data_IF_503196781160
#
_entry.id   IF_503196781160
#
_cell.length_a   1.000
_cell.length_b   1.000
_cell.length_c   1.000
_cell.angle_alpha   90.00
_cell.angle_beta   90.00
_cell.angle_gamma   90.00
#
_symmetry.space_group_name_H-M   'P 1'
#
loop_
_entity.id
_entity.type
_entity.pdbx_description
1 polymer ?
#
# COMPACT_ATOMS: atom_id res chain seq x y z
N UNK A 1 -5.08 44.08 8.08
CA UNK A 1 -4.97 42.66 7.65
C UNK A 1 -4.20 42.14 7.47
N UNK A 2 -3.23 42.79 6.27
CA UNK A 2 -1.91 42.23 5.81
C UNK A 2 -0.84 41.60 6.73
N UNK A 3 -0.70 42.88 7.90
CA UNK A 3 -0.02 42.61 8.91
C UNK A 3 -0.31 41.27 10.20
N UNK A 4 -1.52 41.63 10.32
CA UNK A 4 -2.13 40.13 10.73
C UNK A 4 -1.82 38.72 10.46
N UNK A 5 -1.98 38.47 9.01
CA UNK A 5 -1.88 37.50 8.23
C UNK A 5 -0.32 37.36 8.30
N UNK A 6 0.70 38.44 8.36
CA UNK A 6 2.10 37.92 8.43
C UNK A 6 2.66 37.77 9.83
N UNK A 7 2.01 38.15 10.80
CA UNK A 7 2.36 37.49 11.74
C UNK A 7 1.80 36.57 12.30
N UNK A 8 0.18 35.75 11.70
CA UNK A 8 0.33 34.26 11.96
C UNK A 8 0.74 33.61 11.10
N UNK A 9 1.52 33.98 10.41
CA UNK A 9 2.21 33.20 8.95
C UNK A 9 3.73 33.31 9.70
N UNK A 10 3.95 33.88 10.93
CA UNK A 10 5.31 33.95 11.55
C UNK A 10 4.92 32.68 12.84
N UNK A 11 3.86 32.75 13.61
CA UNK A 11 3.71 32.40 14.51
C UNK A 11 3.43 30.40 13.85
N UNK A 12 2.82 30.43 12.79
CA UNK A 12 2.73 28.85 12.20
C UNK A 12 4.40 28.24 12.17
N UNK A 13 4.88 29.23 11.29
CA UNK A 13 6.71 28.56 10.60
C UNK A 13 7.25 28.38 12.50
N UNK A 14 6.98 29.04 13.50
CA UNK A 14 7.68 29.59 15.09
C UNK A 14 7.39 27.62 15.78
N UNK A 15 5.95 27.65 15.57
CA UNK A 15 5.57 26.32 16.24
C UNK A 15 6.05 24.93 15.34
N UNK A 16 5.64 25.36 13.99
CA UNK A 16 6.47 24.08 13.38
C UNK A 16 8.03 23.76 13.46
N UNK A 17 8.93 24.96 13.47
CA UNK A 17 10.31 24.35 13.86
C UNK A 17 10.46 24.15 15.63
N UNK A 18 9.38 24.96 16.51
CA UNK A 18 9.46 23.79 17.75
C UNK A 18 9.50 22.30 17.32
N UNK A 19 8.14 22.37 16.92
CA UNK A 19 8.04 20.44 16.54
C UNK A 19 9.29 20.13 16.21
N UNK A 20 9.67 20.37 15.31
CA UNK A 20 11.10 19.88 14.25
C UNK A 20 12.33 20.02 15.51
N UNK A 21 12.56 20.62 15.99
CA UNK A 21 13.95 20.59 16.87
C UNK A 21 13.43 19.51 18.48
N UNK A 22 12.54 19.63 18.23
CA UNK A 22 11.89 18.34 19.50
C UNK A 22 12.47 17.33 18.87
N UNK A 23 11.87 16.90 17.34
CA UNK A 23 11.82 15.86 16.56
C UNK A 23 13.50 15.31 16.72
N UNK A 24 13.93 16.61 16.62
CA UNK A 24 15.89 15.90 15.98
C UNK A 24 16.48 15.92 17.79
N UNK A 25 15.78 16.89 18.62
CA UNK A 25 16.86 16.54 19.70
C UNK A 25 16.07 15.14 20.57
N UNK A 26 14.83 14.22 20.37
CA UNK A 26 14.11 13.21 20.53
C UNK A 26 15.12 12.38 19.91
N UNK A 27 15.51 12.32 18.67
CA UNK A 27 16.67 11.26 17.62
C UNK A 27 17.96 11.28 18.21
N UNK A 28 18.41 12.61 18.75
CA UNK A 28 20.14 12.98 19.59
C UNK A 28 20.04 12.20 20.43
N UNK A 29 18.87 11.80 21.58
CA UNK A 29 19.14 11.61 22.91
C UNK A 29 18.02 9.54 22.76
N UNK A 30 17.84 9.43 21.76
CA UNK A 30 17.83 8.12 21.47
C UNK A 30 16.23 7.80 22.09
N UNK A 31 15.59 8.83 22.60
CA UNK A 31 14.42 8.63 22.94
C UNK A 31 13.15 8.76 21.88
N UNK A 32 13.19 7.53 21.34
CA UNK A 32 12.54 7.48 20.45
C UNK A 32 11.97 5.93 20.47
N UNK A 33 10.43 5.43 20.24
CA UNK A 33 9.80 4.18 19.69
C UNK A 33 10.33 3.63 18.72
N UNK A 34 10.51 2.82 18.17
CA UNK A 34 10.88 1.92 17.01
C UNK A 34 9.45 0.97 16.55
N UNK A 35 8.68 0.88 15.20
CA UNK A 35 7.56 0.14 15.06
C UNK A 35 8.10 -0.68 13.80
N UNK A 36 8.26 -2.16 13.84
CA UNK A 36 8.31 -3.63 12.60
C UNK A 36 7.61 -3.13 11.90
N UNK A 37 7.29 -2.85 10.84
CA UNK A 37 6.30 -2.98 9.05
C UNK A 37 6.56 -4.49 8.61
N UNK A 38 6.12 -4.85 8.08
CA UNK A 38 5.84 -6.40 7.24
C UNK A 38 5.93 -5.84 5.90
N UNK A 39 6.71 -6.31 4.77
CA UNK A 39 7.49 -6.20 3.53
C UNK A 39 6.61 -7.25 2.59
N UNK A 40 6.06 -7.18 1.33
CA UNK A 40 6.01 -8.07 0.23
C UNK A 40 7.14 -8.48 -0.17
N UNK A 41 7.28 -10.22 -0.71
CA UNK A 41 8.37 -10.35 -1.45
C UNK A 41 7.14 -10.89 -3.15
N UNK A 42 7.89 -10.13 -4.08
CA UNK A 42 6.81 -9.62 -5.42
C UNK A 42 7.58 -10.62 -6.48
N UNK A 43 7.25 -11.41 -7.14
CA UNK A 43 8.14 -11.86 -8.17
C UNK A 43 7.70 -12.17 -9.19
N UNK A 44 7.68 -12.46 -10.34
CA UNK A 44 7.35 -12.78 -11.53
C UNK A 44 7.98 -14.00 -12.37
N UNK A 45 7.19 -15.17 -12.54
CA UNK A 45 8.12 -16.35 -13.10
C UNK A 45 7.03 -16.24 -14.54
N UNK A 46 8.14 -16.38 -15.61
CA UNK A 46 7.88 -16.48 -17.32
C UNK A 46 8.65 -17.90 -17.77
N UNK A 47 7.72 -18.95 -18.08
CA UNK A 47 8.12 -20.16 -18.72
C UNK A 47 9.13 -20.88 -17.56
N UNK A 48 8.61 -20.88 -16.34
CA UNK A 48 9.25 -22.05 -15.22
C UNK A 48 10.32 -20.84 -14.51
N UNK A 49 11.29 -19.48 -15.03
CA UNK A 49 12.45 -19.10 -14.95
C UNK A 49 11.33 -17.48 -13.99
N UNK A 50 12.27 -17.27 -13.07
CA UNK A 50 12.09 -16.06 -12.53
C UNK A 50 12.71 -14.98 -13.17
N UNK A 51 11.74 -13.94 -13.72
CA UNK A 51 12.24 -13.01 -14.19
C UNK A 51 12.26 -11.21 -13.85
N UNK A 52 11.59 -11.29 -12.45
CA UNK A 52 11.53 -9.98 -11.64
C UNK A 52 11.36 -10.78 -10.56
N UNK A 53 11.90 -9.48 -9.78
CA UNK A 53 11.75 -9.89 -8.00
C UNK A 53 12.07 -8.21 -7.97
N UNK A 54 10.75 -7.73 -6.50
CA UNK A 54 11.05 -6.57 -5.95
C UNK A 54 10.65 -7.15 -4.93
N UNK A 55 10.82 -5.99 -3.10
CA UNK A 55 9.99 -6.02 -2.59
C UNK A 55 9.32 -4.19 -2.30
N UNK A 56 8.01 -4.82 -1.70
CA UNK A 56 7.18 -3.95 -1.71
C UNK A 56 7.09 -3.27 0.09
N UNK A 57 7.24 -2.13 0.79
CA UNK A 57 6.62 -2.26 1.90
C UNK A 57 5.36 -1.69 1.69
N UNK A 58 4.11 -0.99 0.88
CA UNK A 58 2.82 -0.34 0.76
C UNK A 58 2.31 -1.75 0.05
N UNK A 59 2.19 -1.90 -1.37
CA UNK A 59 1.99 -3.17 -1.98
C UNK A 59 2.24 -3.63 -3.36
N UNK A 60 1.42 -4.17 -4.17
CA UNK A 60 2.03 -4.84 -5.35
C UNK A 60 0.54 -4.73 -6.23
N UNK A 61 0.82 -3.82 -7.53
CA UNK A 61 -0.74 -3.23 -7.95
C UNK A 61 -0.27 -4.34 -9.25
N UNK A 62 -1.21 -4.80 -9.93
CA UNK A 62 -1.81 -5.07 -10.96
C UNK A 62 -2.51 -4.48 -11.72
N UNK A 63 -2.33 -4.01 -12.99
CA UNK A 63 -3.53 -3.47 -13.49
C UNK A 63 -3.26 -3.42 -14.91
N UNK A 64 -4.12 -2.94 -15.71
CA UNK A 64 -4.13 -2.47 -16.93
C UNK A 64 -2.77 -1.32 -17.12
N UNK A 65 -2.69 -1.01 -18.77
CA UNK A 65 -1.80 0.50 -19.62
C UNK A 65 -2.60 1.70 -19.57
N UNK A 66 -2.10 2.41 -19.99
CA UNK A 66 -3.29 3.81 -19.78
C UNK A 66 -4.48 3.92 -20.61
N UNK A 67 -4.72 3.00 -21.43
CA UNK A 67 -5.84 2.69 -22.19
C UNK A 67 -7.03 1.78 -21.42
N UNK A 68 -7.85 2.13 -20.99
CA UNK A 68 -8.58 1.77 -20.54
C UNK A 68 -9.07 0.10 -20.87
N UNK A 69 -9.15 -0.88 -20.49
CA UNK A 69 -9.84 -2.28 -20.39
C UNK A 69 -9.83 -3.41 -19.23
N UNK A 70 -11.07 -3.83 -19.34
CA UNK A 70 -10.76 -4.97 -18.32
C UNK A 70 -9.95 -6.34 -18.61
N UNK A 71 -9.41 -5.91 -17.20
CA UNK A 71 -8.14 -7.84 -17.70
C UNK A 71 -8.92 -8.03 -16.66
N UNK A 72 -8.62 -10.08 -17.09
CA UNK A 72 -9.31 -11.22 -16.25
C UNK A 72 -7.69 -11.56 -15.71
N UNK A 73 -8.05 -11.72 -14.51
CA UNK A 73 -7.23 -12.24 -13.03
C UNK A 73 -7.53 -13.73 -12.48
N UNK A 74 -6.32 -14.29 -12.37
CA UNK A 74 -7.00 -15.04 -11.60
C UNK A 74 -6.48 -15.60 -10.16
N UNK A 75 -7.01 -15.52 -9.29
CA UNK A 75 -6.37 -15.50 -7.92
C UNK A 75 -6.20 -16.75 -7.02
N UNK A 76 -5.30 -17.71 -7.06
CA UNK A 76 -5.04 -18.95 -5.89
C UNK A 76 -4.05 -18.62 -4.82
N UNK A 77 -4.43 -19.06 -3.74
CA UNK A 77 -3.91 -18.74 -2.01
C UNK A 77 -2.92 -20.16 -1.81
N UNK A 78 -2.31 -20.67 -2.49
CA UNK A 78 -1.18 -21.96 -1.81
C UNK A 78 -1.76 -23.13 -2.88
N UNK A 79 -2.21 -22.49 -3.79
CA UNK A 79 -2.27 -23.43 -5.02
C UNK A 79 -3.70 -23.15 -5.24
N UNK A 80 -4.46 -23.19 -4.12
CA UNK A 80 -5.85 -23.24 -4.22
C UNK A 80 -6.94 -21.89 -4.70
N UNK A 81 -7.65 -22.07 -5.71
CA UNK A 81 -8.22 -21.08 -6.23
C UNK A 81 -9.18 -20.08 -5.01
N UNK A 82 -8.90 -18.64 -4.65
CA UNK A 82 -9.66 -17.94 -4.35
C UNK A 82 -10.75 -16.99 -5.03
N UNK A 83 -10.07 -16.55 -6.29
CA UNK A 83 -11.16 -15.93 -6.58
C UNK A 83 -10.36 -15.58 -8.53
N UNK A 84 -11.44 -14.96 -9.03
CA UNK A 84 -10.91 -14.59 -10.58
C UNK A 84 -12.14 -12.97 -10.55
N UNK A 85 -10.97 -12.33 -11.52
CA UNK A 85 -11.21 -11.10 -11.13
C UNK A 85 -11.47 -10.67 -12.56
N UNK A 86 -12.52 -9.59 -12.88
CA UNK A 86 -12.58 -8.90 -14.40
C UNK A 86 -12.83 -7.67 -13.43
N UNK A 87 -11.77 -6.87 -13.91
CA UNK A 87 -11.93 -5.35 -13.68
C UNK A 87 -10.41 -4.30 -14.15
N UNK A 88 -10.19 -3.15 -13.60
CA UNK A 88 -9.09 -2.37 -14.34
C UNK A 88 -7.43 -3.22 -13.24
N UNK A 89 -8.33 -4.20 -12.55
CA UNK A 89 -6.64 -4.58 -11.90
C UNK A 89 -6.78 -4.77 -10.58
N UNK A 90 -5.99 -5.22 -9.60
CA UNK A 90 -5.80 -5.85 -7.90
C UNK A 90 -4.43 -5.26 -7.34
N UNK A 91 -4.85 -5.05 -6.40
CA UNK A 91 -3.65 -4.73 -5.66
C UNK A 91 -3.53 -5.78 -4.41
N UNK A 92 -2.59 -6.26 -3.88
CA UNK A 92 -2.29 -6.68 -3.19
C UNK A 92 -1.30 -5.92 -1.78
N UNK A 93 -1.60 -5.57 -0.76
CA UNK A 93 -1.02 -4.55 -0.12
C UNK A 93 -0.78 -5.33 1.44
N UNK A 94 0.06 -4.60 2.10
CA UNK A 94 0.63 -4.97 3.56
C UNK A 94 -0.53 -3.85 4.39
N UNK A 95 -0.40 -4.42 5.81
CA UNK A 95 -1.30 -3.00 6.60
C UNK A 95 -1.17 -1.63 6.78
N UNK A 96 0.59 -1.48 6.09
CA UNK A 96 1.34 -0.09 6.02
C UNK A 96 0.45 0.32 4.52
N UNK A 97 0.14 -0.02 3.79
CA UNK A 97 0.12 0.05 2.41
C UNK A 97 -1.36 0.07 2.50
N UNK A 98 -2.33 -0.39 3.34
CA UNK A 98 -3.96 -0.85 3.36
C UNK A 98 -4.53 0.90 3.43
N UNK A 99 -3.57 2.07 3.48
CA UNK A 99 -4.08 3.20 3.91
C UNK A 99 -3.36 3.68 2.72
N UNK A 100 -2.81 3.64 1.52
CA UNK A 100 -1.98 3.53 0.09
C UNK A 100 -3.36 3.89 -0.89
N UNK A 101 -2.93 3.18 -1.99
CA UNK A 101 -3.66 3.24 -2.83
C UNK A 101 -5.06 2.22 -2.75
N UNK A 102 -4.49 0.61 -1.32
CA UNK A 102 -5.87 0.07 -1.52
C UNK A 102 -7.56 0.62 -0.83
N UNK A 103 -7.15 1.90 -0.01
CA UNK A 103 -8.00 2.58 0.64
C UNK A 103 -8.79 3.19 -0.24
N UNK A 104 -7.93 4.06 -1.57
CA UNK A 104 -8.67 4.30 -2.28
C UNK A 104 -9.13 3.59 -3.61
N UNK A 105 -8.67 1.71 -3.65
CA UNK A 105 -9.92 1.44 -4.14
C UNK A 105 -11.20 0.46 -3.33
N UNK A 106 -11.58 1.19 -2.36
CA UNK A 106 -12.08 0.79 -1.13
C UNK A 106 -11.71 -0.62 -0.42
N UNK A 107 -10.62 -0.57 -0.46
CA UNK A 107 -10.09 -1.78 0.53
C UNK A 107 -10.17 -1.32 1.93
N UNK A 108 -10.13 -2.20 3.31
CA UNK A 108 -10.40 -1.88 4.09
C UNK A 108 -8.73 -1.05 5.20
N UNK A 109 -8.93 -0.62 6.16
CA UNK A 109 -7.91 0.19 6.78
C UNK A 109 -7.37 -1.23 7.90
N UNK A 110 -6.46 -0.84 7.99
CA UNK A 110 -5.79 -1.98 8.98
C UNK A 110 -4.71 -1.70 9.58
N UNK A 111 -4.76 -1.85 11.14
CA UNK A 111 -3.32 -1.20 11.24
C UNK A 111 -1.88 -1.91 11.00
N UNK A 112 -1.13 -0.64 11.05
CA UNK A 112 0.22 -1.10 10.70
C UNK A 112 1.05 -1.95 11.21
N UNK A 113 0.59 -2.19 12.42
CA UNK A 113 1.78 -3.47 13.11
C UNK A 113 0.84 -4.84 12.92
N UNK A 114 -0.43 -5.06 12.40
CA UNK A 114 -1.06 -6.28 12.45
C UNK A 114 -0.32 -7.25 11.39
N UNK A 115 -0.36 -8.99 11.12
CA UNK A 115 0.26 -9.27 10.26
C UNK A 115 -0.71 -9.54 9.35
N UNK A 116 -0.87 -9.46 8.00
CA UNK A 116 -2.37 -9.79 7.41
C UNK A 116 -1.34 -9.37 6.19
N UNK A 117 -2.26 -9.73 5.07
CA UNK A 117 -2.38 -9.61 3.43
C UNK A 117 -3.90 -9.10 2.89
N UNK A 118 -4.12 -8.19 2.62
CA UNK A 118 -4.92 -7.12 2.03
C UNK A 118 -4.90 -7.53 0.20
N UNK A 119 -6.35 -8.22 -0.21
CA UNK A 119 -6.06 -8.55 -1.64
C UNK A 119 -7.50 -7.72 -2.16
N UNK A 120 -7.28 -6.58 -3.00
CA UNK A 120 -8.47 -5.32 -2.98
C UNK A 120 -8.51 -5.20 -4.60
N UNK A 121 -9.48 -5.67 -5.24
CA UNK A 121 -9.78 -5.43 -6.51
C UNK A 121 -10.11 -3.67 -7.41
N UNK A 122 -9.73 -3.56 -8.08
CA UNK A 122 -9.84 -2.26 -8.43
C UNK A 122 -11.02 -1.85 -9.71
N UNK A 123 -11.89 -1.35 -9.51
CA UNK A 123 -12.92 -1.06 -10.38
C UNK A 123 -13.53 -2.33 -11.17
N UNK A 124 -14.22 -3.50 -9.99
CA UNK A 124 -14.16 -4.89 -10.67
C UNK A 124 -15.86 -4.87 -11.14
N UNK A 125 -15.83 -5.23 -12.01
CA UNK A 125 -17.13 -5.70 -12.42
C UNK A 125 -18.06 -6.89 -11.97
N UNK A 126 -17.44 -7.27 -11.27
CA UNK A 126 -18.10 -8.52 -10.66
C UNK A 126 -18.62 -7.90 -9.37
N UNK A 127 -19.59 -7.61 -8.96
CA UNK A 127 -20.24 -7.43 -8.07
C UNK A 127 -20.59 -7.91 -6.38
N UNK A 128 -20.22 -9.08 -6.53
CA UNK A 128 -19.72 -10.54 -5.57
C UNK A 128 -18.13 -10.36 -4.81
N UNK A 129 -17.82 -9.34 -5.25
CA UNK A 129 -16.13 -9.80 -4.90
C UNK A 129 -15.71 -8.52 -4.05
N UNK A 130 -15.33 -9.16 -2.97
CA UNK A 130 -14.69 -7.60 -1.74
C UNK A 130 -13.20 -8.15 -1.72
N UNK A 131 -12.75 -7.27 -0.58
CA UNK A 131 -11.36 -7.20 -0.64
C UNK A 131 -11.39 -8.27 0.45
N UNK A 132 -10.30 -9.08 0.63
CA UNK A 132 -10.13 -10.36 1.15
C UNK A 132 -9.17 -9.57 2.36
N UNK A 133 -9.12 -10.21 3.53
CA UNK A 133 -7.55 -9.80 4.27
C UNK A 133 -7.21 -11.22 4.95
N UNK A 134 -6.17 -11.61 4.75
CA UNK A 134 -5.37 -13.11 4.68
C UNK A 134 -4.05 -13.16 5.59
N UNK A 135 -3.76 -14.29 6.11
CA UNK A 135 -2.87 -14.21 6.81
C UNK A 135 -1.72 -14.22 6.00
N UNK A 136 -0.24 -13.53 6.49
CA UNK A 136 0.58 -12.92 5.98
C UNK A 136 1.43 -14.44 5.44
N UNK A 137 0.71 -15.77 6.16
CA UNK A 137 1.53 -17.06 5.56
C UNK A 137 1.07 -17.46 4.47
N UNK A 138 0.34 -17.20 3.71
CA UNK A 138 -0.10 -17.49 2.20
C UNK A 138 0.74 -17.26 1.25
N UNK A 139 0.78 -17.61 0.38
CA UNK A 139 1.65 -17.26 -0.95
C UNK A 139 0.58 -17.30 -1.74
N UNK A 140 0.20 -15.98 -2.00
CA UNK A 140 -0.67 -15.61 -3.26
C UNK A 140 0.25 -15.82 -5.02
N UNK A 141 -0.87 -16.48 -5.72
CA UNK A 141 -0.03 -16.69 -6.91
C UNK A 141 -1.39 -16.33 -7.87
N UNK A 142 -1.20 -15.03 -8.73
CA UNK A 142 -2.32 -14.04 -9.52
C UNK A 142 -1.59 -14.71 -11.20
N UNK A 143 -2.18 -14.86 -12.06
CA UNK A 143 -2.21 -15.69 -13.52
C UNK A 143 -3.15 -14.41 -14.01
N UNK A 144 -2.76 -13.84 -15.13
CA UNK A 144 -2.55 -13.50 -16.33
C UNK A 144 -4.06 -14.25 -17.28
N UNK A 145 -5.18 -14.42 -17.30
CA UNK A 145 -5.91 -15.19 -18.13
C UNK A 145 -5.63 -14.33 -20.11
N UNK A 146 -5.53 -15.14 -20.85
CA UNK A 146 -5.46 -14.55 -21.98
C UNK A 146 -6.49 -12.89 -22.51
N UNK A 147 -6.03 -11.97 -22.25
CA UNK A 147 -6.50 -11.09 -22.49
C UNK A 147 -6.09 -10.14 -23.87
N UNK A 148 -6.02 -11.11 -24.84
CA UNK A 148 -5.33 -10.55 -26.36
C UNK A 148 -4.06 -9.82 -26.26
N UNK A 149 -3.78 -9.13 -27.25
CA UNK A 149 -2.90 -7.55 -27.22
C UNK A 149 -2.56 -6.28 -26.43
N UNK A 150 -3.66 -6.68 -25.00
CA UNK A 150 -3.32 -5.55 -24.34
C UNK A 150 -2.36 -5.93 -23.15
N UNK A 151 -1.89 -4.35 -22.83
CA UNK A 151 -0.70 -4.24 -22.20
C UNK A 151 -1.14 -4.58 -20.70
N UNK A 152 -0.64 -5.36 -20.18
CA UNK A 152 -0.84 -5.42 -18.11
C UNK A 152 0.23 -5.14 -17.47
N UNK A 153 0.30 -4.39 -16.55
CA UNK A 153 1.62 -3.77 -15.65
C UNK A 153 1.57 -4.52 -14.29
N UNK A 154 2.62 -4.47 -13.76
CA UNK A 154 3.27 -4.58 -12.09
C UNK A 154 3.86 -3.83 -11.88
N UNK A 155 3.51 -2.98 -10.76
CA UNK A 155 3.89 -2.16 -10.19
C UNK A 155 4.26 -2.72 -8.24
N UNK A 156 5.32 -1.98 -7.47
CA UNK A 156 5.75 -2.51 -6.28
C UNK A 156 5.94 -0.56 -5.63
N UNK A 157 5.44 -0.52 -4.73
CA UNK A 157 5.64 0.90 -3.87
C UNK A 157 6.00 1.72 -5.50
N UNK A 158 4.97 2.31 -6.58
CA UNK A 158 5.51 3.19 -7.48
C UNK A 158 6.29 3.08 -7.70
N UNK A 159 7.59 1.56 -8.23
CA UNK A 159 8.83 1.70 -8.60
C UNK A 159 8.15 1.23 -10.23
N UNK A 160 9.17 1.48 -11.07
CA UNK A 160 9.09 1.49 -12.69
C UNK A 160 7.87 0.36 -13.42
N UNK A 161 7.47 0.21 -13.67
CA UNK A 161 6.28 -0.22 -14.37
C UNK A 161 6.61 -1.90 -15.18
N UNK A 162 6.70 -2.77 -14.79
CA UNK A 162 7.43 -4.06 -15.26
C UNK A 162 5.98 -4.54 -16.01
N UNK A 163 6.29 -4.90 -17.60
CA UNK A 163 5.62 -5.39 -18.42
C UNK A 163 5.33 -6.91 -18.14
N UNK A 164 4.10 -7.09 -17.83
CA UNK A 164 3.61 -8.80 -18.14
C UNK A 164 3.14 -9.31 -19.45
N UNK A 165 3.18 -10.40 -19.64
CA UNK A 165 2.82 -11.18 -19.94
C UNK A 165 1.61 -12.01 -20.12
N UNK A 166 1.29 -12.48 -21.18
CA UNK A 166 -0.01 -14.20 -21.00
C UNK A 166 0.92 -15.10 -20.44
N UNK A 167 0.51 -16.18 -19.24
CA UNK A 167 0.98 -16.79 -18.61
C UNK A 167 2.33 -16.48 -18.22
N UNK A 168 2.45 -15.13 -17.49
CA UNK A 168 3.32 -14.85 -16.56
C UNK A 168 2.47 -15.45 -15.31
N UNK A 169 3.14 -15.76 -14.31
CA UNK A 169 2.82 -16.04 -12.94
C UNK A 169 3.28 -15.41 -11.94
N UNK A 170 2.35 -13.67 -11.11
CA UNK A 170 2.83 -13.42 -9.92
C UNK A 170 2.86 -14.06 -8.88
N UNK A 171 4.15 -14.11 -8.09
CA UNK A 171 3.60 -14.43 -6.68
C UNK A 171 4.01 -13.39 -5.55
N UNK A 172 3.07 -13.04 -4.61
CA UNK A 172 2.79 -12.38 -3.55
C UNK A 172 3.69 -12.85 -2.38
N UNK A 173 4.06 -12.83 -1.60
CA UNK A 173 3.96 -13.01 -0.12
C UNK A 173 4.70 -12.84 0.77
N UNK A 174 4.44 -12.91 2.16
CA UNK A 174 5.65 -12.09 2.89
C UNK A 174 6.78 -11.97 3.22
N UNK A 175 7.61 -10.65 2.76
CA UNK A 175 9.10 -11.00 3.06
C UNK A 175 9.72 -11.61 4.44
N UNK A 176 10.81 -11.58 4.55
CA UNK A 176 11.39 -12.34 5.50
C UNK A 176 12.55 -10.41 5.95
N UNK A 177 12.22 -9.90 5.15
CA UNK A 177 12.51 -8.53 5.26
C UNK A 177 11.63 -7.41 5.92
N UNK A 178 11.94 -6.92 6.92
CA UNK A 178 10.98 -5.98 7.50
C UNK A 178 11.54 -4.54 7.48
N UNK A 179 10.52 -3.63 7.87
CA UNK A 179 11.26 -2.33 8.26
C UNK A 179 11.08 -1.47 9.22
N UNK A 180 11.88 -0.77 10.13
CA UNK A 180 11.55 -0.26 11.25
C UNK A 180 11.23 1.41 11.11
N UNK A 181 10.38 1.88 11.32
CA UNK A 181 9.92 3.08 11.80
C UNK A 181 10.49 4.02 12.80
N UNK A 182 11.04 4.64 12.69
CA UNK A 182 10.85 5.45 14.14
C UNK A 182 9.75 6.34 14.36
N UNK A 183 9.66 6.23 15.84
CA UNK A 183 8.20 6.48 16.16
C UNK A 183 8.53 8.14 17.09
N UNK A 184 8.43 9.27 16.82
CA UNK A 184 8.49 10.01 17.78
C UNK A 184 7.31 10.82 18.61
N UNK A 185 6.05 10.26 17.99
CA UNK A 185 5.13 11.02 18.44
C UNK A 185 4.33 9.33 19.36
N UNK A 186 3.71 10.15 20.34
CA UNK A 186 3.10 8.78 21.20
C UNK A 186 1.36 8.64 21.04
N UNK A 187 1.29 9.47 20.03
CA UNK A 187 0.00 9.39 19.48
C UNK A 187 -0.35 7.95 18.84
N UNK A 188 -1.51 7.12 18.86
CA UNK A 188 -1.70 6.14 18.38
C UNK A 188 -2.11 6.36 16.80
N UNK A 189 -2.29 4.83 16.14
CA UNK A 189 -2.64 4.49 14.87
C UNK A 189 -3.55 5.58 14.29
N UNK A 190 -4.71 5.44 15.23
CA UNK A 190 -5.94 5.32 14.97
C UNK A 190 -6.35 6.62 15.58
N UNK A 191 -5.46 7.63 16.12
CA UNK A 191 -6.17 9.40 16.16
C UNK A 191 -5.36 9.82 15.26
N UNK A 192 -4.42 9.28 14.92
CA UNK A 192 -3.32 9.39 13.33
C UNK A 192 -4.11 9.82 12.77
N UNK A 193 -4.83 8.89 11.83
CA UNK A 193 -5.69 8.23 10.90
C UNK A 193 -6.56 9.18 11.27
N UNK A 194 -7.76 8.96 11.88
CA UNK A 194 -8.71 9.73 11.94
C UNK A 194 -8.43 11.43 11.30
N UNK A 195 -7.43 11.67 12.52
CA UNK A 195 -6.50 13.61 12.04
C UNK A 195 -6.85 13.59 10.82
N UNK A 196 -6.38 13.00 9.82
CA UNK A 196 -5.84 12.59 8.48
C UNK A 196 -7.40 12.53 7.18
N UNK A 197 -8.38 11.73 8.29
CA UNK A 197 -9.34 11.34 6.90
C UNK A 197 -10.99 12.15 7.63
N UNK A 198 -10.75 12.85 8.82
CA UNK A 198 -11.55 14.04 8.75
C UNK A 198 -11.54 15.09 8.06
N UNK A 199 -12.77 15.94 7.51
CA UNK A 199 -12.79 17.11 6.78
C UNK A 199 -12.03 17.82 7.67
N UNK A 200 -11.46 19.16 7.88
CA UNK A 200 -10.58 19.74 8.75
C UNK A 200 -10.25 19.44 10.10
N UNK A 201 -9.50 18.16 9.85
CA UNK A 201 -8.23 17.68 11.16
C UNK A 201 -7.11 18.12 10.66
N UNK A 202 -7.09 19.26 10.35
CA UNK A 202 -5.79 19.89 10.66
C UNK A 202 -5.99 21.28 11.25
N UNK A 203 -6.88 21.78 11.44
CA UNK A 203 -7.42 22.69 12.67
C UNK A 203 -7.63 22.76 14.16
N UNK A 204 -6.06 22.58 14.76
CA UNK A 204 -5.66 22.58 16.14
C UNK A 204 -6.56 23.50 16.50
N UNK A 205 -7.72 22.51 17.42
CA UNK A 205 -8.05 22.81 18.67
C UNK A 205 -7.26 23.95 19.45
N UNK A 206 -7.99 25.46 19.68
CA UNK A 206 -7.13 26.26 20.60
C UNK A 206 -6.39 25.50 22.17
#
# INVERSE_FOLDING_TARGET
KRELQCLRSCEDIARELVVELEALRKLKDWDFQTEQRMMLDVTVQREGRQIYTNLGLNDAVIREGPISHVIHLKISSDGRHLADIAGDGVIVATPTGSTAYSLSAGGPVVEPVAQTMVVCPICTHNMRFSSYVLSPEHTLTIELERNGRKPVYLFVDESRAFSLKADDKIQVRRSKHTVRLVRLSERSFCEIFAQKMLPGGFEDEK
#
